data_IF_252231839268
#
_entry.id   IF_252231839268
#
_cell.length_a   1.000
_cell.length_b   1.000
_cell.length_c   1.000
_cell.angle_alpha   90.00
_cell.angle_beta   90.00
_cell.angle_gamma   90.00
#
_symmetry.space_group_name_H-M   'P 1'
#
loop_
_entity.id
_entity.type
_entity.pdbx_description
1 polymer ?
#
# COMPACT_ATOMS: atom_id res chain seq x y z
N UNK A 1 -24.26 -2.60 20.96
CA UNK A 1 -22.99 -1.89 21.19
C UNK A 1 -22.87 -0.36 20.97
N UNK A 2 -21.67 0.10 21.24
CA UNK A 2 -21.90 1.52 20.85
C UNK A 2 -20.64 1.68 19.82
N UNK A 3 -21.52 2.34 18.80
CA UNK A 3 -20.67 2.60 17.42
C UNK A 3 -19.17 3.18 17.67
N UNK A 4 -18.67 3.71 18.79
CA UNK A 4 -17.17 4.21 18.73
C UNK A 4 -16.72 2.72 19.37
N UNK A 5 -16.99 1.91 20.41
CA UNK A 5 -16.44 0.78 20.50
C UNK A 5 -16.25 -0.61 19.13
N UNK A 6 -17.44 -0.17 18.74
CA UNK A 6 -16.88 -1.47 17.50
C UNK A 6 -15.57 -0.57 16.43
N UNK A 7 -15.82 1.22 16.08
CA UNK A 7 -14.68 1.20 15.77
C UNK A 7 -13.34 1.51 15.89
N UNK A 8 -13.21 1.20 17.33
CA UNK A 8 -12.17 1.12 18.32
C UNK A 8 -11.43 -0.62 18.16
N UNK A 9 -12.42 -1.91 18.11
CA UNK A 9 -12.52 -2.68 18.09
C UNK A 9 -11.56 -3.22 16.37
N UNK A 10 -11.99 -2.46 14.90
CA UNK A 10 -12.03 -2.61 14.10
C UNK A 10 -10.56 -2.00 14.16
N UNK A 11 -9.98 -0.80 14.27
CA UNK A 11 -8.94 -0.31 14.31
C UNK A 11 -7.62 -1.35 14.80
N UNK A 12 -8.08 -2.07 16.07
CA UNK A 12 -7.34 -2.39 16.81
C UNK A 12 -7.06 -4.20 15.98
N UNK A 13 -7.94 -4.40 15.42
CA UNK A 13 -7.70 -5.98 14.37
C UNK A 13 -6.99 -5.49 13.36
N UNK A 14 -7.24 -4.54 12.78
CA UNK A 14 -6.35 -3.88 11.70
C UNK A 14 -5.21 -3.80 11.90
N UNK A 15 -4.88 -3.10 13.36
CA UNK A 15 -3.28 -2.68 13.58
C UNK A 15 -2.83 -4.21 13.91
N UNK A 16 -3.20 -5.18 14.54
CA UNK A 16 -3.39 -6.47 14.66
C UNK A 16 -2.54 -6.99 13.67
N UNK A 17 -3.16 -7.09 12.52
CA UNK A 17 -2.87 -8.12 11.18
C UNK A 17 -1.99 -7.27 10.21
N UNK A 18 -1.73 -5.54 10.53
CA UNK A 18 -0.50 -5.37 10.07
C UNK A 18 0.69 -5.16 10.72
N UNK A 19 0.73 -5.18 11.95
CA UNK A 19 2.03 -5.94 12.51
C UNK A 19 2.29 -7.37 12.56
N UNK A 20 1.20 -8.47 12.08
CA UNK A 20 1.70 -9.73 11.80
C UNK A 20 2.35 -9.86 10.60
N UNK A 21 2.10 -9.21 9.48
CA UNK A 21 2.49 -9.05 8.48
C UNK A 21 4.20 -7.91 8.07
N UNK A 22 4.16 -7.44 9.04
CA UNK A 22 5.14 -6.87 9.31
C UNK A 22 5.31 -5.26 8.54
N UNK A 23 4.01 -4.76 8.15
CA UNK A 23 3.60 -3.45 7.68
C UNK A 23 3.71 -2.63 8.92
N UNK A 24 3.61 -2.67 10.19
CA UNK A 24 3.88 -2.06 11.13
C UNK A 24 4.96 -0.95 11.17
N UNK A 25 5.98 -1.62 10.47
CA UNK A 25 7.17 -0.88 10.50
C UNK A 25 6.89 0.69 9.50
N UNK A 26 5.74 0.63 8.60
CA UNK A 26 5.08 2.13 7.29
C UNK A 26 4.60 2.72 8.52
N UNK A 27 4.92 4.05 8.15
CA UNK A 27 3.79 4.93 8.30
C UNK A 27 2.50 4.66 8.02
N UNK A 28 1.47 4.84 8.56
CA UNK A 28 -0.08 5.42 7.96
C UNK A 28 -0.49 5.84 6.92
N UNK A 29 0.75 6.53 6.48
CA UNK A 29 0.84 7.53 4.64
C UNK A 29 1.39 6.14 3.79
N UNK A 30 2.40 5.45 4.19
CA UNK A 30 3.11 4.45 3.60
C UNK A 30 2.35 3.57 3.25
N UNK A 31 1.65 2.97 4.16
CA UNK A 31 0.38 1.90 4.15
C UNK A 31 -0.89 2.25 3.52
N UNK A 32 -0.98 3.25 3.75
CA UNK A 32 -2.23 4.00 2.61
C UNK A 32 -1.98 4.16 0.88
N UNK A 33 -0.95 4.29 0.89
CA UNK A 33 -0.09 4.19 -0.53
C UNK A 33 0.46 2.92 -1.13
N UNK A 34 0.37 1.76 -0.25
CA UNK A 34 1.18 0.87 -0.39
C UNK A 34 -0.76 -0.08 -0.82
N UNK A 35 -1.46 -0.03 0.10
CA UNK A 35 -2.69 -0.35 -0.08
C UNK A 35 -3.69 -0.02 -1.38
N UNK A 36 -3.64 1.22 -1.51
CA UNK A 36 -3.69 2.52 -2.52
C UNK A 36 -3.50 1.49 -4.11
N UNK A 37 -2.08 1.07 -3.70
CA UNK A 37 -1.54 0.82 -4.96
C UNK A 37 -2.02 -0.75 -5.11
N UNK A 38 -2.22 -1.44 -4.56
CA UNK A 38 -2.73 -3.32 -4.34
C UNK A 38 -4.03 -3.01 -5.27
N UNK A 39 -4.78 -2.46 -4.33
CA UNK A 39 -5.99 -1.52 -4.86
C UNK A 39 -6.44 -1.71 -6.44
N UNK A 40 -5.66 -0.94 -6.93
CA UNK A 40 -5.43 -0.92 -8.55
C UNK A 40 -4.69 -1.71 -9.11
N UNK A 41 -4.32 -2.76 -8.50
CA UNK A 41 -3.57 -3.82 -9.29
C UNK A 41 -4.17 -5.32 -9.46
N UNK A 42 -4.68 -4.85 -10.53
CA UNK A 42 -5.39 -6.42 -10.86
C UNK A 42 -4.31 -7.26 -11.38
N UNK A 43 -3.69 -7.90 -9.87
CA UNK A 43 -3.04 -9.04 -9.93
C UNK A 43 -1.70 -9.20 -9.98
N UNK A 44 -0.74 -10.00 -9.59
CA UNK A 44 0.52 -9.63 -9.13
C UNK A 44 1.22 -9.64 -10.27
N UNK A 45 1.94 -8.60 -10.70
CA UNK A 45 2.98 -8.17 -11.66
C UNK A 45 2.23 -7.03 -12.34
N UNK A 46 0.82 -6.33 -12.25
CA UNK A 46 -0.09 -5.94 -12.54
C UNK A 46 0.83 -3.73 -12.38
N UNK A 47 0.86 -3.12 -13.69
CA UNK A 47 1.57 -2.04 -13.26
C UNK A 47 0.29 -0.98 -13.25
N UNK A 48 0.50 -0.36 -12.08
CA UNK A 48 -0.37 1.02 -12.16
C UNK A 48 0.83 2.09 -11.72
N UNK A 49 -0.08 3.47 -12.36
CA UNK A 49 0.96 4.42 -12.64
C UNK A 49 0.51 5.49 -11.01
N UNK A 50 1.98 6.11 -10.49
CA UNK A 50 1.37 7.07 -9.68
C UNK A 50 0.31 7.99 -9.60
N UNK A 51 0.16 8.72 -10.61
CA UNK A 51 -1.58 9.26 -10.85
C UNK A 51 -2.69 8.30 -10.50
N UNK A 52 -2.73 7.49 -10.79
CA UNK A 52 -4.15 6.15 -10.51
C UNK A 52 -3.77 6.10 -8.86
N UNK A 53 -2.47 5.63 -8.54
CA UNK A 53 -2.74 5.86 -7.31
C UNK A 53 -2.67 7.03 -6.36
N UNK A 54 -2.61 8.21 -6.84
CA UNK A 54 -2.12 9.39 -6.34
C UNK A 54 -3.56 10.03 -5.72
N UNK A 55 -5.01 9.45 -7.24
CA UNK A 55 -6.47 9.72 -6.87
C UNK A 55 -6.79 8.75 -6.09
N UNK A 56 -6.23 7.99 -5.62
CA UNK A 56 -7.51 6.84 -4.72
C UNK A 56 -7.89 7.57 -3.34
N UNK A 57 -9.17 7.15 -2.80
CA UNK A 57 -9.66 7.91 -1.71
C UNK A 57 -8.96 8.18 -0.25
N UNK A 58 -8.24 7.27 -0.09
CA UNK A 58 -7.30 6.83 0.96
C UNK A 58 -6.33 7.81 0.80
N UNK A 59 -5.93 8.80 -0.37
CA UNK A 59 -4.90 9.85 -0.02
C UNK A 59 -5.47 11.01 -0.49
N UNK A 60 -6.79 10.99 -0.71
CA UNK A 60 -7.19 12.24 -0.94
C UNK A 60 -6.87 13.76 0.08
N UNK A 61 -6.46 13.38 1.31
CA UNK A 61 -6.16 14.39 2.26
C UNK A 61 -4.67 15.03 2.00
N UNK A 62 -3.63 13.94 1.45
CA UNK A 62 -2.15 13.84 0.96
C UNK A 62 -1.44 14.65 0.53
N UNK A 63 -0.99 15.41 0.73
CA UNK A 63 -0.43 16.42 -0.20
C UNK A 63 0.83 15.65 -1.55
N UNK A 64 1.34 16.20 -2.38
CA UNK A 64 2.24 15.78 -3.41
C UNK A 64 3.49 15.45 -2.76
N UNK A 65 3.89 16.45 -2.41
CA UNK A 65 4.96 16.13 -1.20
C UNK A 65 5.19 14.87 -0.71
N UNK A 66 4.21 14.77 0.09
CA UNK A 66 4.55 13.28 1.32
C UNK A 66 3.95 12.36 0.37
N UNK A 67 2.78 12.11 -0.57
CA UNK A 67 2.75 11.48 -1.62
C UNK A 67 4.04 10.59 -1.90
N UNK A 68 5.08 11.57 -2.71
CA UNK A 68 6.22 11.33 -3.45
C UNK A 68 7.04 10.81 -1.96
N UNK A 69 7.13 11.32 -1.34
CA UNK A 69 8.01 10.94 0.08
C UNK A 69 7.75 8.99 0.25
N UNK A 70 6.26 9.15 0.36
CA UNK A 70 6.26 7.52 0.86
C UNK A 70 6.32 6.48 -0.31
N UNK A 71 6.10 7.15 -1.41
CA UNK A 71 6.47 6.09 -2.68
C UNK A 71 7.90 6.05 -2.82
N UNK A 72 8.69 6.89 -2.53
CA UNK A 72 9.70 6.80 -2.40
C UNK A 72 11.05 5.63 -1.26
N UNK A 73 9.60 5.41 -0.28
CA UNK A 73 10.48 4.92 0.96
C UNK A 73 9.82 3.28 0.77
N UNK A 74 8.30 3.51 -0.16
CA UNK A 74 8.35 1.90 -0.43
C UNK A 74 8.69 1.36 -1.62
N UNK A 75 9.79 2.19 -2.76
CA UNK A 75 10.38 1.33 -3.29
C UNK A 75 11.86 1.10 -2.23
N UNK A 76 12.26 1.98 -1.73
CA UNK A 76 13.46 1.45 -0.69
C UNK A 76 13.14 0.45 0.02
N UNK A 77 12.46 0.42 1.11
CA UNK A 77 11.95 -0.86 1.42
C UNK A 77 11.66 -2.04 0.53
N UNK A 78 11.67 -2.11 -0.62
CA UNK A 78 10.88 -2.96 -1.90
C UNK A 78 9.53 -4.19 -2.09
N UNK A 79 8.25 -2.71 -1.30
CA UNK A 79 7.12 -3.22 -1.55
C UNK A 79 6.59 -3.02 -2.95
N UNK A 80 7.25 -1.65 -3.63
CA UNK A 80 6.88 -1.23 -4.68
C UNK A 80 8.29 -1.47 -5.48
N UNK A 81 8.02 -1.63 -6.66
CA UNK A 81 9.11 -1.67 -7.70
C UNK A 81 8.88 -1.12 -9.07
N UNK A 82 10.03 -0.58 -10.15
CA UNK A 82 9.42 0.56 -11.28
C UNK A 82 8.63 -1.10 -11.67
N UNK A 83 7.90 -0.88 -13.25
CA UNK A 83 7.87 -1.54 -13.83
C UNK A 83 8.86 -1.67 -15.36
N UNK A 84 9.55 -2.44 -15.55
CA UNK A 84 10.42 -2.57 -16.70
C UNK A 84 9.60 -2.19 -18.06
N UNK A 85 10.09 -1.33 -19.01
CA UNK A 85 9.98 -1.38 -19.87
C UNK A 85 8.39 -0.57 -20.25
N UNK A 86 8.13 -0.04 -19.29
CA UNK A 86 6.98 0.98 -18.98
C UNK A 86 7.25 2.40 -19.00
N UNK A 87 6.48 3.68 -19.24
CA UNK A 87 6.53 5.07 -19.45
C UNK A 87 7.03 5.28 -18.32
N UNK A 88 7.63 6.60 -17.98
CA UNK A 88 8.11 6.73 -16.46
C UNK A 88 7.03 6.96 -15.36
N UNK A 89 7.00 6.59 -14.24
CA UNK A 89 6.09 6.99 -13.46
C UNK A 89 4.97 5.44 -13.50
N UNK A 90 5.58 4.18 -13.31
CA UNK A 90 4.76 2.85 -13.19
C UNK A 90 5.48 2.37 -12.44
N UNK A 91 4.64 1.50 -11.64
CA UNK A 91 5.04 0.72 -10.39
C UNK A 91 4.55 -0.65 -10.27
N UNK A 92 4.91 -1.39 -9.70
CA UNK A 92 4.42 -2.79 -9.78
C UNK A 92 4.26 -2.96 -8.02
N UNK A 93 3.54 -3.89 -7.80
CA UNK A 93 3.19 -4.21 -6.47
C UNK A 93 3.63 -5.77 -5.74
N UNK A 94 4.74 -5.45 -4.85
CA UNK A 94 5.69 -6.96 -4.22
C UNK A 94 4.60 -7.37 -3.70
N UNK A 95 3.54 -8.03 -3.47
CA UNK A 95 2.43 -8.98 -2.75
C UNK A 95 3.57 -10.18 -1.92
N UNK A 96 4.14 -10.63 -2.87
CA UNK A 96 5.19 -11.64 -2.13
C UNK A 96 6.28 -11.41 -1.25
N UNK A 97 5.97 -10.48 -0.44
CA UNK A 97 6.79 -9.53 0.29
C UNK A 97 6.00 -8.93 1.72
N UNK A 98 4.86 -9.16 1.60
CA UNK A 98 4.05 -8.80 2.60
C UNK A 98 2.77 -10.20 3.00
N UNK A 99 3.30 -11.47 2.57
CA UNK A 99 2.42 -12.94 2.60
C UNK A 99 3.22 -13.29 1.66
N UNK A 100 4.45 -14.21 2.43
CA UNK A 100 5.04 -15.41 1.73
C UNK A 100 4.59 -17.07 1.28
N UNK A 101 3.34 -17.10 2.30
CA UNK A 101 2.07 -18.53 1.38
C UNK A 101 1.39 -17.74 0.21
N UNK A 102 1.11 -16.56 0.18
CA UNK A 102 0.42 -16.10 -1.32
C UNK A 102 0.94 -16.56 -2.48
N UNK A 103 2.32 -17.08 -2.85
CA UNK A 103 3.43 -17.10 -3.85
C UNK A 103 2.57 -18.68 -4.03
N UNK A 104 2.02 -19.79 -3.54
CA UNK A 104 1.75 -21.07 -3.52
C UNK A 104 0.24 -20.81 -4.93
N UNK A 105 -0.33 -20.56 -5.47
CA UNK A 105 -1.91 -20.58 -6.32
C UNK A 105 -1.39 -19.64 -7.16
#
# INVERSE_FOLDING_TARGET
>A
MDKLTSIFQLREMLSQLEHDVGLDTLSRIERDVLLAAHSLSEGTGAVVSSEQIRAHPLLTSVTQATFYRAMRRLLNCGFLERADGSRAKTYTVRSDRIDPELTSR
#
